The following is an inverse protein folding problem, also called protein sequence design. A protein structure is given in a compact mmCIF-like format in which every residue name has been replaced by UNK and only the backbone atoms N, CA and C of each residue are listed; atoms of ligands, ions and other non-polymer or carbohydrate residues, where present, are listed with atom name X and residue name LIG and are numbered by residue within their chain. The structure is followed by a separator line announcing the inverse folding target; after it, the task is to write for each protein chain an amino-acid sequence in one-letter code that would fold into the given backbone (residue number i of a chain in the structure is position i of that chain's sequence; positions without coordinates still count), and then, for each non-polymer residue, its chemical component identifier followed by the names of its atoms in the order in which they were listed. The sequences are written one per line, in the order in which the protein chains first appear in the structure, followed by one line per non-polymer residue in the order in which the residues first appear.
data_IF_114751646716
#
_entry.id   IF_114751646716
#
_cell.length_a   1.000
_cell.length_b   1.000
_cell.length_c   1.000
_cell.angle_alpha   90.00
_cell.angle_beta   90.00
_cell.angle_gamma   90.00
#
_symmetry.space_group_name_H-M   'P 1'
#
loop_
_entity.id
_entity.type
_entity.pdbx_description
1 polymer ?
#
# COMPACT_ATOMS: atom_id res chain seq x y z
N UNK A 1 48.85 -2.15 -13.00
CA UNK A 1 48.19 -3.27 -13.49
C UNK A 1 47.25 -3.20 -13.94
N UNK A 2 46.13 -2.70 -14.92
CA UNK A 2 45.13 -2.51 -15.17
C UNK A 2 43.75 -3.40 -16.13
N UNK A 3 43.27 -4.19 -15.62
CA UNK A 3 42.08 -5.32 -16.17
C UNK A 3 41.16 -4.88 -16.81
N UNK A 4 41.34 -4.79 -17.88
CA UNK A 4 39.84 -4.20 -19.14
C UNK A 4 38.92 -5.25 -19.06
N UNK A 5 37.86 -5.48 -17.94
CA UNK A 5 36.96 -5.92 -18.10
C UNK A 5 35.97 -5.83 -19.17
N UNK A 6 35.50 -6.47 -19.90
CA UNK A 6 34.47 -6.54 -21.04
C UNK A 6 32.69 -7.49 -20.13
N UNK A 7 32.14 -6.89 -19.71
CA UNK A 7 30.97 -7.05 -19.77
C UNK A 7 30.01 -7.11 -20.72
N UNK A 8 29.32 -8.19 -20.72
CA UNK A 8 28.01 -8.30 -21.72
C UNK A 8 26.70 -7.84 -21.21
N UNK A 9 26.54 -6.85 -21.48
CA UNK A 9 25.37 -6.18 -20.54
C UNK A 9 24.51 -6.65 -20.63
N UNK A 10 23.90 -7.43 -21.83
CA UNK A 10 22.84 -8.17 -22.15
C UNK A 10 22.75 -9.56 -21.13
N UNK A 11 24.10 -10.65 -21.38
CA UNK A 11 24.17 -11.34 -20.74
C UNK A 11 23.90 -11.47 -19.24
N UNK A 12 24.60 -10.50 -18.49
CA UNK A 12 24.51 -9.61 -17.31
C UNK A 12 22.58 -9.47 -16.66
N UNK A 13 22.16 -8.29 -17.50
CA UNK A 13 20.73 -8.43 -17.29
C UNK A 13 19.73 -9.27 -17.06
N UNK A 14 20.07 -10.57 -18.30
CA UNK A 14 19.22 -11.77 -18.03
C UNK A 14 19.50 -12.30 -16.51
N UNK A 15 20.99 -12.35 -16.61
CA UNK A 15 21.43 -13.30 -15.27
C UNK A 15 20.69 -12.59 -14.04
N UNK A 16 20.60 -11.12 -13.97
CA UNK A 16 20.04 -10.58 -12.68
C UNK A 16 18.79 -10.83 -12.20
N UNK A 17 18.10 -10.78 -13.50
CA UNK A 17 16.81 -10.31 -13.83
C UNK A 17 15.77 -11.69 -13.92
N UNK A 18 16.30 -12.63 -13.93
CA UNK A 18 15.58 -13.90 -14.39
C UNK A 18 15.46 -14.68 -12.77
N UNK A 19 14.39 -15.14 -12.65
CA UNK A 19 13.74 -15.79 -11.81
C UNK A 19 15.17 -16.35 -11.00
N UNK A 20 15.19 -16.26 -9.90
CA UNK A 20 16.67 -16.64 -8.91
C UNK A 20 16.83 -16.04 -9.35
N UNK A 21 17.43 -14.81 -9.84
CA UNK A 21 18.29 -13.89 -10.20
C UNK A 21 18.53 -13.44 -8.92
N UNK A 22 19.55 -12.14 -8.40
CA UNK A 22 20.01 -11.46 -7.26
C UNK A 22 18.99 -10.21 -7.21
N UNK A 23 18.38 -10.13 -8.55
CA UNK A 23 17.60 -8.49 -8.57
C UNK A 23 16.21 -8.66 -8.26
N UNK A 24 16.02 -9.86 -8.84
CA UNK A 24 14.66 -10.17 -8.79
C UNK A 24 14.17 -10.83 -7.36
N UNK A 25 15.21 -11.54 -6.62
CA UNK A 25 15.12 -12.09 -5.16
C UNK A 25 14.97 -11.25 -4.43
N UNK A 26 16.43 -10.05 -4.66
CA UNK A 26 15.67 -8.85 -3.41
C UNK A 26 14.37 -7.80 -3.66
N UNK A 27 14.24 -8.17 -5.01
CA UNK A 27 12.88 -6.87 -5.31
C UNK A 27 11.26 -7.91 -4.51
N UNK A 28 11.68 -9.14 -4.95
CA UNK A 28 10.77 -10.42 -4.12
C UNK A 28 10.85 -10.02 -2.35
N UNK A 29 12.00 -9.93 -1.99
CA UNK A 29 12.11 -9.99 -0.30
C UNK A 29 11.20 -8.87 -0.22
N UNK A 30 11.76 -7.53 -0.73
CA UNK A 30 10.99 -5.96 -0.60
C UNK A 30 10.06 -5.96 -0.53
N UNK A 31 9.35 -6.71 -1.52
CA UNK A 31 7.64 -6.72 -1.63
C UNK A 31 6.82 -7.18 -0.87
N UNK A 32 7.40 -9.11 -0.40
CA UNK A 32 7.01 -9.60 0.30
C UNK A 32 6.98 -9.04 2.13
N UNK A 33 8.07 -8.06 2.28
CA UNK A 33 8.62 -7.47 3.61
C UNK A 33 7.09 -6.69 3.82
N UNK A 34 7.09 -5.34 2.82
CA UNK A 34 6.20 -4.57 2.72
C UNK A 34 4.75 -5.13 3.19
N UNK A 35 4.39 -6.36 2.17
CA UNK A 35 3.36 -6.66 2.83
C UNK A 35 3.03 -6.99 3.80
N UNK A 36 4.02 -7.54 4.54
CA UNK A 36 3.78 -8.21 5.85
C UNK A 36 3.60 -6.69 6.87
N UNK A 37 4.50 -5.71 6.55
CA UNK A 37 4.73 -4.54 7.31
C UNK A 37 3.27 -3.80 7.06
N UNK A 38 3.04 -3.53 5.77
CA UNK A 38 1.76 -3.19 5.49
C UNK A 38 0.30 -3.83 6.47
N UNK A 39 0.34 -5.19 6.67
CA UNK A 39 -0.50 -6.05 7.58
C UNK A 39 -0.51 -5.63 9.09
N UNK A 40 0.98 -5.57 9.35
CA UNK A 40 0.54 -4.79 10.39
C UNK A 40 0.35 -3.51 11.01
N UNK A 41 0.46 -2.68 10.07
CA UNK A 41 0.28 -0.97 10.14
C UNK A 41 -0.99 -0.56 10.27
N UNK A 42 -1.84 -1.80 9.68
CA UNK A 42 -3.65 -1.17 9.27
C UNK A 42 -4.35 -1.59 10.36
N UNK A 43 -5.15 -0.65 10.89
CA UNK A 43 -6.09 -0.75 11.74
C UNK A 43 -7.11 -1.67 11.29
N UNK A 44 -7.50 -2.48 12.48
CA UNK A 44 -8.48 -3.44 12.17
C UNK A 44 -9.35 -3.63 13.18
N UNK A 45 -10.55 -4.16 12.38
CA UNK A 45 -11.74 -4.46 13.58
C UNK A 45 -12.48 -5.46 12.96
N UNK A 46 -12.29 -6.35 12.04
CA UNK A 46 -12.91 -7.86 12.08
C UNK A 46 -11.39 -8.80 10.78
N UNK A 47 -10.16 -7.67 10.50
CA UNK A 47 -9.54 -8.63 9.96
C UNK A 47 -9.50 -8.74 8.52
N UNK A 48 -10.80 -9.00 7.75
CA UNK A 48 -11.02 -9.17 6.24
C UNK A 48 -9.65 -8.11 5.35
N UNK A 49 -10.02 -6.64 5.84
CA UNK A 49 -9.22 -5.80 4.89
C UNK A 49 -7.56 -6.12 4.83
N UNK A 50 -7.34 -6.56 6.46
CA UNK A 50 -5.95 -7.12 6.57
C UNK A 50 -5.72 -7.97 5.73
N UNK A 51 -6.46 -8.81 5.75
CA UNK A 51 -6.32 -10.62 4.76
C UNK A 51 -6.18 -10.11 3.53
N UNK A 52 -7.18 -9.23 2.97
CA UNK A 52 -7.14 -8.61 1.37
C UNK A 52 -5.73 -8.41 0.85
N UNK A 53 -4.97 -7.55 1.94
CA UNK A 53 -3.45 -7.20 1.38
C UNK A 53 -2.75 -8.80 0.51
N UNK A 54 -2.51 -7.91 -0.84
CA UNK A 54 -1.90 -8.75 -1.24
C UNK A 54 -0.75 -8.51 -2.27
N UNK A 55 0.21 -9.17 -2.99
CA UNK A 55 1.51 -8.47 -3.50
C UNK A 55 1.54 -9.44 -4.94
N UNK A 56 2.45 -8.59 -5.97
CA UNK A 56 3.27 -10.03 -6.44
C UNK A 56 4.42 -9.49 -7.60
N UNK A 57 4.87 -9.83 -8.03
CA UNK A 57 6.60 -9.52 -8.80
C UNK A 57 6.22 -9.86 -10.09
N UNK A 58 6.77 -8.63 -11.01
CA UNK A 58 6.64 -9.61 -12.21
C UNK A 58 8.05 -8.80 -13.16
N UNK A 59 8.86 -9.47 -14.16
CA UNK A 59 9.90 -8.56 -14.63
C UNK A 59 8.86 -7.97 -16.21
N UNK A 60 9.38 -7.12 -16.34
CA UNK A 60 8.66 -5.84 -18.06
C UNK A 60 9.39 -5.80 -17.85
N UNK A 61 10.50 -6.17 -19.48
CA UNK A 61 11.24 -5.64 -20.38
C UNK A 61 12.76 -5.71 -19.13
N UNK A 62 13.48 -4.89 -18.77
CA UNK A 62 14.52 -4.17 -17.92
C UNK A 62 14.30 -4.24 -17.03
N UNK A 63 12.69 -4.25 -16.27
CA UNK A 63 12.18 -3.55 -15.15
C UNK A 63 11.51 -5.26 -14.19
N UNK A 64 12.23 -4.85 -12.83
CA UNK A 64 11.85 -6.41 -12.15
C UNK A 64 10.84 -4.88 -11.04
N UNK A 65 9.65 -5.69 -10.64
CA UNK A 65 8.59 -4.47 -10.31
C UNK A 65 8.03 -5.39 -9.41
N UNK A 66 7.95 -4.81 -8.11
CA UNK A 66 7.40 -5.56 -6.92
C UNK A 66 6.02 -4.64 -7.08
N UNK A 67 4.95 -5.30 -6.75
CA UNK A 67 3.57 -4.34 -6.07
C UNK A 67 2.76 -5.07 -5.45
N UNK A 68 2.30 -4.31 -4.25
CA UNK A 68 1.63 -4.57 -2.68
C UNK A 68 0.38 -3.46 -3.19
N UNK A 69 -1.03 -4.46 -2.78
CA UNK A 69 -1.98 -3.15 -3.19
C UNK A 69 -3.29 -4.32 -2.13
N UNK A 70 -4.47 -3.44 -1.81
CA UNK A 70 -5.64 -3.81 -1.70
C UNK A 70 -6.86 -3.60 -2.70
N UNK A 71 -8.03 -4.98 -2.78
CA UNK A 71 -8.55 -4.73 -3.23
C UNK A 71 -10.19 -3.95 -2.51
N UNK A 72 -9.71 -3.92 -1.03
CA UNK A 72 -10.46 -3.13 0.27
C UNK A 72 -10.48 -1.77 -0.29
N UNK A 73 -12.26 -1.41 -0.72
CA UNK A 73 -12.45 -0.49 -0.37
C UNK A 73 -12.56 0.96 1.29
N UNK A 74 -12.73 -0.19 2.15
CA UNK A 74 -12.22 0.62 3.65
C UNK A 74 -10.92 0.12 3.60
N UNK A 75 -10.07 -0.47 3.12
CA UNK A 75 -8.73 -0.20 3.01
C UNK A 75 -8.11 1.02 2.04
N UNK A 76 -8.79 0.94 1.43
CA UNK A 76 -8.60 2.60 0.64
C UNK A 76 -9.19 4.02 1.54
N UNK A 77 -9.92 3.97 2.23
CA UNK A 77 -10.61 4.48 3.06
C UNK A 77 -9.67 4.90 4.38
N UNK A 78 -9.08 4.02 5.20
CA UNK A 78 -8.72 3.93 5.86
C UNK A 78 -6.96 4.46 5.36
N UNK A 79 -6.68 4.58 4.12
CA UNK A 79 -5.43 4.81 3.55
C UNK A 79 -5.22 6.41 3.57
N UNK A 80 -6.21 6.88 2.82
CA UNK A 80 -6.94 8.52 2.08
C UNK A 80 -7.29 8.70 3.21
N UNK A 81 -8.06 8.78 3.94
CA UNK A 81 -8.95 9.18 4.97
C UNK A 81 -10.26 9.89 4.34
N UNK A 82 -11.30 9.92 4.97
CA UNK A 82 -12.95 10.43 4.57
C UNK A 82 -13.24 11.71 4.69
N UNK A 83 -14.17 12.16 4.49
CA UNK A 83 -14.78 13.48 4.89
C UNK A 83 -13.88 14.23 3.84
N UNK A 84 -13.39 15.70 5.18
CA UNK A 84 -12.95 16.60 5.19
C UNK A 84 -10.88 16.48 5.09
N UNK A 85 -10.78 15.31 5.33
CA UNK A 85 -9.48 14.64 5.75
C UNK A 85 -9.09 13.45 3.88
N UNK A 86 -10.34 13.14 3.43
CA UNK A 86 -10.03 12.61 2.21
C UNK A 86 -9.95 13.38 1.13
N UNK A 87 -9.89 12.85 0.11
CA UNK A 87 -10.07 12.97 -1.43
C UNK A 87 -10.88 14.27 -1.57
N UNK A 88 -11.78 13.87 -1.42
CA UNK A 88 -13.35 14.93 -1.44
C UNK A 88 -13.59 16.20 -0.66
N UNK A 89 -11.96 16.45 0.54
CA UNK A 89 -12.25 17.55 1.25
C UNK A 89 -12.77 18.15 1.71
N UNK A 90 -14.32 17.60 2.08
CA UNK A 90 -15.50 17.76 2.58
C UNK A 90 -16.56 17.26 3.34
N UNK A 91 -17.11 17.76 4.75
CA UNK A 91 -17.74 16.67 5.61
C UNK A 91 -18.62 15.73 4.84
N UNK A 92 -18.87 14.36 5.63
CA UNK A 92 -19.74 13.70 4.97
C UNK A 92 -21.37 13.80 5.43
N UNK A 93 -22.21 13.46 4.80
CA UNK A 93 -23.31 13.89 4.72
C UNK A 93 -24.40 13.20 4.28
N UNK A 94 -25.45 12.64 4.85
CA UNK A 94 -26.50 11.83 4.07
C UNK A 94 -27.10 12.58 3.17
N UNK A 95 -27.44 11.42 2.13
CA UNK A 95 -27.83 11.85 0.98
C UNK A 95 -29.39 12.17 0.72
N UNK A 96 -29.89 10.32 1.03
CA UNK A 96 -31.28 10.60 1.25
C UNK A 96 -31.85 10.60 2.37
N UNK A 97 -31.19 10.61 3.65
CA UNK A 97 -31.85 10.49 4.46
C UNK A 97 -31.76 11.67 5.32
N UNK A 98 -32.12 12.00 6.39
CA UNK A 98 -31.95 13.76 7.88
C UNK A 98 -30.77 13.53 7.96
N UNK A 99 -30.38 12.49 8.88
CA UNK A 99 -29.31 12.07 9.60
C UNK A 99 -28.45 10.64 9.57
N UNK A 100 -27.25 10.74 9.86
CA UNK A 100 -25.94 9.42 10.03
C UNK A 100 -26.93 9.06 11.02
N UNK A 101 -26.71 7.82 11.41
CA UNK A 101 -26.41 6.96 12.21
C UNK A 101 -25.41 6.13 12.68
N UNK A 102 -24.87 6.53 13.72
CA UNK A 102 -23.73 5.47 14.48
C UNK A 102 -24.02 4.98 15.52
N UNK A 103 -23.36 3.88 15.92
CA UNK A 103 -23.38 2.65 17.23
C UNK A 103 -22.22 3.40 17.74
N UNK A 104 -21.81 4.03 18.97
CA UNK A 104 -21.12 4.21 19.72
C UNK A 104 -21.56 3.23 21.15
N UNK A 105 -20.57 2.49 21.70
CA UNK A 105 -20.72 2.15 23.08
C UNK A 105 -21.98 1.99 23.62
N UNK A 106 -22.82 1.09 22.69
CA UNK A 106 -23.64 0.45 22.67
C UNK A 106 -24.78 1.83 22.73
N UNK A 107 -24.72 2.86 22.80
CA UNK A 107 -25.81 4.04 22.58
C UNK A 107 -25.48 4.37 20.95
N UNK A 108 -26.86 4.93 20.35
CA UNK A 108 -27.16 5.49 19.16
C UNK A 108 -26.78 6.85 18.70
N UNK A 109 -25.68 7.55 17.84
CA UNK A 109 -26.26 8.80 17.72
C UNK A 109 -26.47 9.40 16.23
N UNK A 110 -27.32 10.43 16.53
CA UNK A 110 -27.45 11.01 14.99
C UNK A 110 -26.74 11.98 14.69
N UNK A 111 -26.45 12.13 13.80
CA UNK A 111 -25.36 13.44 13.19
C UNK A 111 -26.31 13.97 12.10
N UNK A 112 -26.40 15.06 11.42
CA UNK A 112 -26.38 16.11 10.17
C UNK A 112 -25.49 15.55 9.32
N UNK A 113 -24.17 15.88 10.03
CA UNK A 113 -22.98 16.00 9.16
C UNK A 113 -21.94 15.23 10.31
N UNK A 114 -20.51 15.18 9.49
CA UNK A 114 -19.59 14.03 10.04
C UNK A 114 -18.39 14.74 9.49
N UNK A 115 -17.38 15.25 10.30
CA UNK A 115 -15.90 15.72 9.67
C UNK A 115 -15.46 14.27 9.10
N UNK A 116 -15.35 12.93 9.44
CA UNK A 116 -14.64 12.18 8.78
C UNK A 116 -13.24 11.63 9.42
N UNK A 117 -12.22 10.53 9.30
CA UNK A 117 -11.58 10.51 9.94
C UNK A 117 -9.95 10.43 8.80
N UNK A 118 -9.17 11.06 9.79
CA UNK A 118 -7.97 11.29 8.65
C UNK A 118 -7.28 9.99 8.42
N UNK A 119 -6.47 9.61 7.68
CA UNK A 119 -5.58 8.68 6.57
C UNK A 119 -4.79 8.29 7.15
N UNK A 120 -4.14 7.14 7.75
CA UNK A 120 -3.00 6.89 7.96
C UNK A 120 -1.88 6.64 6.84
N UNK A 121 -1.93 6.57 5.53
CA UNK A 121 -1.41 6.05 4.91
C UNK A 121 -0.22 5.05 4.95
N UNK A 122 -1.23 4.03 5.63
CA UNK A 122 -0.34 3.17 5.92
C UNK A 122 0.69 1.69 5.08
N UNK A 123 0.15 2.11 3.85
CA UNK A 123 0.95 1.31 2.75
C UNK A 123 2.08 1.84 2.43
N UNK A 124 1.92 2.92 2.62
CA UNK A 124 3.22 3.92 1.81
C UNK A 124 4.28 3.93 3.03
N UNK A 125 3.90 4.29 4.74
CA UNK A 125 4.48 3.88 5.33
C UNK A 125 5.51 2.72 6.08
N UNK A 126 4.28 1.28 5.41
CA UNK A 126 4.70 0.31 4.90
C UNK A 126 6.27 0.11 3.84
N UNK A 127 5.87 1.07 2.78
CA UNK A 127 7.24 0.70 1.98
C UNK A 127 8.40 1.36 2.30
N UNK A 128 8.34 3.17 3.09
CA UNK A 128 8.98 3.74 3.37
C UNK A 128 10.23 3.34 4.70
N UNK A 129 9.33 2.15 5.50
CA UNK A 129 9.58 1.01 6.53
C UNK A 129 11.11 -0.18 6.15
N UNK A 130 10.79 -0.64 4.62
CA UNK A 130 11.24 -2.24 4.00
C UNK A 130 12.26 -1.30 3.36
N UNK A 131 12.24 -0.55 2.24
CA UNK A 131 12.99 -0.31 1.08
C UNK A 131 14.01 0.73 1.54
N UNK A 132 15.64 0.59 1.57
CA UNK A 132 16.54 1.12 1.76
C UNK A 132 16.56 2.62 0.75
N UNK A 133 15.53 2.45 0.11
CA UNK A 133 15.56 3.29 -1.28
C UNK A 133 14.78 4.57 -0.93
N UNK A 134 14.80 5.85 -1.71
CA UNK A 134 13.82 7.11 -1.14
C UNK A 134 12.24 6.71 -2.07
N UNK A 135 11.77 6.90 -1.62
CA UNK A 135 9.55 6.26 -1.72
C UNK A 135 9.56 7.76 -2.37
N UNK A 136 9.06 7.73 -3.33
CA UNK A 136 8.76 9.00 -4.27
C UNK A 136 7.52 8.44 -4.56
N UNK A 137 6.21 9.51 -3.91
CA UNK A 137 4.72 9.57 -4.26
C UNK A 137 4.93 9.90 -5.41
N UNK A 138 3.20 9.48 -6.34
CA UNK A 138 3.20 10.27 -7.87
C UNK A 138 1.90 9.97 -7.42
#
# INVERSE_FOLDING_TARGET
MAARVRLDRAALDRLLRQPGGPVHDHVTALTRRTETRAKLNIRVRTGTTRASITSSVRTRGTLVIGRVWTPSKVGWWLHEGTGIYGPRGRPIRPVRAQFLRFEVGGRIVYARQVRGMPGDQWLVRALRQTVPYPVVER
#
